data_IF_292203007145
#
_entry.id   IF_292203007145
#
_cell.length_a   1.000
_cell.length_b   1.000
_cell.length_c   1.000
_cell.angle_alpha   90.00
_cell.angle_beta   90.00
_cell.angle_gamma   90.00
#
_symmetry.space_group_name_H-M   'P 1'
#
loop_
_entity.id
_entity.type
_entity.pdbx_description
1 polymer ?
#
# COMPACT_ATOMS: atom_id res chain seq x y z
N UNK A 1 5.93 -16.49 -2.13
CA UNK A 1 6.86 -15.71 -1.58
C UNK A 1 7.26 -14.15 -2.33
N UNK A 2 6.37 -13.94 -3.04
CA UNK A 2 6.83 -12.84 -3.60
C UNK A 2 5.95 -11.47 -3.37
N UNK A 3 4.50 -12.01 -2.90
CA UNK A 3 3.68 -10.93 -2.44
C UNK A 3 3.59 -10.00 -0.85
N UNK A 4 4.81 -11.21 -0.08
CA UNK A 4 5.41 -10.36 1.44
C UNK A 4 6.30 -9.53 1.11
N UNK A 5 7.10 -9.90 -0.17
CA UNK A 5 8.42 -8.86 -0.26
C UNK A 5 7.62 -7.69 -0.86
N UNK A 6 6.16 -7.56 -1.41
CA UNK A 6 5.69 -6.45 -2.39
C UNK A 6 5.19 -5.59 -1.35
N UNK A 7 4.42 -6.52 -0.48
CA UNK A 7 3.84 -5.62 0.94
C UNK A 7 4.94 -4.57 2.14
N UNK A 8 6.14 -5.60 2.10
CA UNK A 8 7.26 -5.09 2.62
C UNK A 8 7.85 -3.98 1.97
N UNK A 9 7.97 -3.77 0.79
CA UNK A 9 8.61 -2.52 -0.20
C UNK A 9 7.56 -1.42 0.03
N UNK A 10 6.29 -1.56 -0.01
CA UNK A 10 5.03 -0.98 -0.36
C UNK A 10 5.15 0.18 1.65
N UNK A 11 5.13 -1.07 2.42
CA UNK A 11 5.52 -0.05 4.10
C UNK A 11 6.69 0.59 4.12
N UNK A 12 8.04 0.29 3.48
CA UNK A 12 8.69 0.67 3.25
C UNK A 12 9.02 1.82 3.06
N UNK A 13 8.58 2.26 1.39
CA UNK A 13 8.05 3.44 0.75
C UNK A 13 7.50 4.55 1.64
N UNK A 14 6.43 3.89 2.15
CA UNK A 14 5.28 4.73 3.04
C UNK A 14 5.95 5.56 3.89
N UNK A 15 6.88 4.26 5.04
CA UNK A 15 7.59 4.79 5.73
C UNK A 15 8.94 6.16 5.53
N UNK A 16 9.34 5.97 4.62
CA UNK A 16 10.62 6.86 3.82
C UNK A 16 9.59 8.10 3.53
N UNK A 17 8.34 7.90 2.81
CA UNK A 17 7.61 9.53 2.56
C UNK A 17 7.04 10.06 3.84
N UNK A 18 6.70 9.19 4.73
CA UNK A 18 6.24 9.78 5.93
C UNK A 18 4.76 9.54 6.02
N UNK A 19 4.49 8.87 5.35
CA UNK A 19 2.69 8.02 5.41
C UNK A 19 3.08 7.07 6.62
N UNK A 20 1.94 7.97 7.70
CA UNK A 20 1.18 7.04 8.37
C UNK A 20 -0.14 5.95 8.13
N UNK A 21 0.35 4.50 8.46
CA UNK A 21 -0.69 3.62 7.91
C UNK A 21 -0.97 2.54 8.83
N UNK A 22 -1.92 1.67 9.40
CA UNK A 22 -1.81 0.92 10.09
C UNK A 22 -1.52 -0.64 9.84
N UNK A 23 -2.25 -1.19 8.71
CA UNK A 23 -1.41 -2.03 8.18
C UNK A 23 -2.13 -2.51 6.75
N UNK A 24 -1.58 -3.14 5.69
CA UNK A 24 -1.46 -3.26 4.38
C UNK A 24 -2.92 -3.96 4.62
N UNK A 25 -4.08 -3.75 3.97
CA UNK A 25 -5.27 -4.33 3.18
C UNK A 25 -5.23 -5.34 3.10
N UNK A 26 -4.43 -5.14 1.57
CA UNK A 26 -4.18 -6.24 0.51
C UNK A 26 -3.02 -5.70 -0.29
N UNK A 27 -2.51 -7.20 -1.19
CA UNK A 27 -1.96 -6.68 -1.96
C UNK A 27 -1.92 -7.94 -3.23
N UNK A 28 -2.46 -6.94 -4.38
CA UNK A 28 -3.20 -7.81 -5.57
C UNK A 28 -1.99 -7.88 -6.75
N UNK A 29 -1.99 -9.03 -7.05
CA UNK A 29 -0.91 -9.04 -8.46
C UNK A 29 -1.25 -8.64 -9.12
N UNK A 30 -1.01 -7.96 -10.79
CA UNK A 30 -1.38 -7.48 -11.49
C UNK A 30 -0.70 -8.53 -12.40
N UNK A 31 0.66 -8.18 -13.18
CA UNK A 31 1.25 -8.67 -14.18
C UNK A 31 2.64 -8.85 -14.13
N UNK A 32 3.43 -9.55 -14.06
CA UNK A 32 4.87 -9.06 -14.36
C UNK A 32 5.50 -8.58 -13.47
N UNK A 33 5.28 -9.52 -12.31
CA UNK A 33 6.45 -9.01 -10.79
C UNK A 33 5.77 -7.68 -10.14
N UNK A 34 4.86 -7.49 -10.96
CA UNK A 34 4.50 -6.30 -10.24
C UNK A 34 2.74 -6.57 -9.55
N UNK A 35 3.10 -5.46 -7.71
CA UNK A 35 2.25 -5.87 -7.43
C UNK A 35 1.54 -4.10 -7.12
N UNK A 36 -0.46 -4.09 -6.57
CA UNK A 36 -0.73 -3.24 -6.12
C UNK A 36 -0.91 -3.69 -4.67
N UNK A 37 -0.36 -3.14 -3.49
CA UNK A 37 -0.58 -3.01 -2.27
C UNK A 37 -1.49 -1.81 -1.87
N UNK A 38 -2.32 -2.29 -1.12
CA UNK A 38 -3.52 -1.46 -0.43
C UNK A 38 -3.13 -0.77 1.17
N UNK A 39 -2.89 0.06 1.35
CA UNK A 39 -2.53 0.42 2.96
C UNK A 39 -3.43 1.12 3.45
N UNK A 40 -3.68 1.02 4.82
CA UNK A 40 -5.24 1.73 5.45
C UNK A 40 -3.94 2.67 6.22
N UNK A 41 -4.89 4.28 5.85
CA UNK A 41 -4.37 5.60 6.57
C UNK A 41 -4.21 5.26 7.92
N UNK A 42 -3.69 5.27 9.24
CA UNK A 42 -3.29 5.24 10.52
C UNK A 42 -4.13 6.65 10.94
N UNK A 43 -5.29 6.09 11.86
CA UNK A 43 -6.30 7.28 12.70
C UNK A 43 -7.10 7.53 11.73
N UNK A 44 -7.58 6.97 10.54
CA UNK A 44 -8.82 7.17 9.62
C UNK A 44 -9.79 6.47 9.87
N UNK A 45 -9.84 5.11 10.59
CA UNK A 45 -10.62 3.94 11.16
C UNK A 45 -10.99 5.18 12.08
N UNK A 46 -11.93 5.94 12.29
CA UNK A 46 -12.79 6.26 13.53
C UNK A 46 -14.12 4.89 13.15
N UNK A 47 -14.11 4.47 14.18
CA UNK A 47 -15.09 3.26 14.57
C UNK A 47 -16.66 4.25 14.35
N UNK A 48 -16.65 4.92 14.52
CA UNK A 48 -17.97 5.80 13.81
C UNK A 48 -18.11 6.47 12.72
N UNK A 49 -17.49 6.37 11.74
CA UNK A 49 -17.36 7.08 10.40
C UNK A 49 -17.82 5.63 9.30
N UNK A 50 -19.07 6.28 8.81
CA UNK A 50 -19.84 5.71 7.81
C UNK A 50 -19.13 5.47 6.88
N UNK A 51 -17.80 5.98 6.84
CA UNK A 51 -16.99 6.07 5.22
C UNK A 51 -15.72 5.03 5.69
N UNK A 52 -15.39 4.33 4.56
CA UNK A 52 -13.92 3.32 4.56
C UNK A 52 -13.00 4.70 5.10
N UNK A 53 -11.90 3.87 5.85
CA UNK A 53 -10.58 4.50 5.68
C UNK A 53 -10.02 5.34 4.61
N UNK A 54 -9.52 5.97 4.54
CA UNK A 54 -8.52 6.65 3.57
C UNK A 54 -7.95 5.69 3.10
N UNK A 55 -7.18 5.01 1.67
CA UNK A 55 -6.38 4.18 1.52
C UNK A 55 -5.44 4.88 0.60
N UNK A 56 -4.06 4.47 0.79
CA UNK A 56 -3.08 4.42 -0.22
C UNK A 56 -3.06 3.36 -0.86
N UNK A 57 -2.84 3.38 -2.06
CA UNK A 57 -2.40 2.50 -3.59
C UNK A 57 -0.66 2.67 -3.66
N UNK A 58 -0.05 1.39 -3.15
CA UNK A 58 1.34 1.60 -3.81
C UNK A 58 1.07 0.44 -4.93
N UNK A 59 1.93 0.79 -5.73
CA UNK A 59 2.10 0.14 -7.44
C UNK A 59 3.85 -0.30 -6.99
N UNK A 60 4.30 -1.48 -6.57
CA UNK A 60 5.57 -2.07 -6.49
C UNK A 60 5.91 -3.09 -7.69
N UNK A 61 6.82 -2.56 -8.34
CA UNK A 61 7.33 -3.81 -9.10
C UNK A 61 8.77 -3.92 -8.75
N UNK A 62 8.77 -5.53 -8.70
CA UNK A 62 9.46 -6.28 -7.97
C UNK A 62 11.08 -6.39 -9.10
N UNK A 63 10.59 -6.75 -10.38
CA UNK A 63 11.34 -6.72 -11.44
C UNK A 63 12.39 -5.96 -12.27
N UNK A 64 11.85 -4.46 -11.89
CA UNK A 64 12.64 -3.10 -12.14
C UNK A 64 12.89 -2.72 -10.17
N UNK A 65 12.61 -3.11 -9.50
CA UNK A 65 12.82 -2.68 -7.92
C UNK A 65 12.61 -0.85 -8.18
N UNK A 66 10.96 -0.73 -8.13
CA UNK A 66 10.19 0.43 -8.74
C UNK A 66 8.92 0.23 -7.57
N UNK A 67 8.81 1.31 -6.69
CA UNK A 67 7.78 1.96 -6.13
C UNK A 67 7.37 3.03 -5.95
N UNK A 68 5.91 2.98 -6.17
CA UNK A 68 5.01 4.41 -6.77
C UNK A 68 4.11 4.43 -5.84
N UNK A 69 3.55 5.45 -5.49
CA UNK A 69 2.40 5.76 -4.97
C UNK A 69 1.40 6.17 -5.92
N UNK A 70 0.19 5.82 -6.02
CA UNK A 70 -0.78 6.49 -6.91
C UNK A 70 -1.69 6.96 -6.25
N UNK A 71 -2.18 8.56 -7.05
CA UNK A 71 -2.89 9.21 -6.04
C UNK A 71 -4.29 8.27 -6.01
N UNK A 72 -5.55 8.38 -5.03
CA UNK A 72 -6.47 7.88 -4.92
C UNK A 72 -7.14 9.37 -5.39
N UNK A 73 -8.26 8.81 -6.58
CA UNK A 73 -8.81 9.17 -7.28
C UNK A 73 -10.30 8.99 -6.60
#
# INVERSE_FOLDING_TARGET
MSENQAISAAKAFAIERGLRFEEPISAQHLDDGRYRVTLAVEGASDPNAVIDPPEFIVHVDLEQNEVRLMPAM
#
